data_IF_122730924160
#
_entry.id   IF_122730924160
#
_cell.length_a   1.000
_cell.length_b   1.000
_cell.length_c   1.000
_cell.angle_alpha   90.00
_cell.angle_beta   90.00
_cell.angle_gamma   90.00
#
_symmetry.space_group_name_H-M   'P 1'
#
loop_
_entity.id
_entity.type
_entity.pdbx_description
1 polymer ?
#
# COMPACT_ATOMS: atom_id res chain seq x y z
N UNK A 1 -33.01 7.19 4.14
CA UNK A 1 -32.32 8.60 3.69
C UNK A 1 -31.06 8.34 3.82
N UNK A 2 -30.46 9.23 2.97
CA UNK A 2 -28.90 9.01 2.73
C UNK A 2 -28.38 9.33 4.08
N UNK A 3 -27.50 8.70 4.45
CA UNK A 3 -26.37 8.82 5.25
C UNK A 3 -24.97 10.01 4.93
N UNK A 4 -25.13 11.03 6.10
CA UNK A 4 -24.06 11.58 5.63
C UNK A 4 -22.39 11.09 6.29
N UNK A 5 -21.35 10.67 5.41
CA UNK A 5 -20.18 10.60 5.54
C UNK A 5 -19.20 11.88 5.56
N UNK A 6 -18.44 11.62 7.03
CA UNK A 6 -17.60 12.68 7.09
C UNK A 6 -16.48 12.49 8.19
N UNK A 7 -15.22 13.09 8.17
CA UNK A 7 -14.16 13.09 9.08
C UNK A 7 -14.08 12.14 10.57
N UNK A 8 -15.21 13.09 11.31
CA UNK A 8 -15.72 12.69 12.68
C UNK A 8 -16.17 10.98 13.21
N UNK A 9 -16.09 10.64 11.38
CA UNK A 9 -16.31 8.78 12.47
C UNK A 9 -14.91 8.12 12.61
N UNK A 10 -14.07 8.80 12.32
CA UNK A 10 -12.83 8.74 12.60
C UNK A 10 -11.69 9.84 13.72
N UNK A 11 -12.44 10.26 13.86
CA UNK A 11 -11.96 11.42 15.08
C UNK A 11 -11.60 10.57 16.98
N UNK A 12 -12.15 10.19 16.96
CA UNK A 12 -11.99 9.18 17.94
C UNK A 12 -10.75 8.52 18.35
N UNK A 13 -10.52 7.76 16.90
CA UNK A 13 -9.13 6.83 16.91
C UNK A 13 -7.98 7.43 17.52
N UNK A 14 -7.38 6.75 17.81
CA UNK A 14 -5.49 7.04 18.25
C UNK A 14 -4.50 7.37 16.85
N UNK A 15 -3.83 8.02 16.30
CA UNK A 15 -3.43 7.89 15.41
C UNK A 15 -3.09 7.20 14.53
N UNK A 16 -2.27 6.30 14.97
CA UNK A 16 -1.68 5.45 14.05
C UNK A 16 -3.18 4.27 13.55
N UNK A 17 -4.37 4.13 14.25
CA UNK A 17 -5.05 3.36 13.90
C UNK A 17 -5.87 4.46 12.72
N UNK A 18 -6.48 5.51 13.02
CA UNK A 18 -6.64 6.90 11.65
C UNK A 18 -5.58 6.10 10.09
N UNK A 19 -4.58 6.26 9.86
CA UNK A 19 -3.77 5.26 8.97
C UNK A 19 -4.25 3.98 8.66
N UNK A 20 -4.63 3.26 9.71
CA UNK A 20 -4.85 1.82 9.64
C UNK A 20 -6.09 1.28 8.99
N UNK A 21 -7.71 2.63 8.80
CA UNK A 21 -8.93 2.35 8.53
C UNK A 21 -8.82 2.64 6.87
N UNK A 22 -7.83 3.84 7.17
CA UNK A 22 -7.39 4.35 5.46
C UNK A 22 -6.79 3.52 4.71
N UNK A 23 -5.54 3.39 5.18
CA UNK A 23 -4.83 2.04 4.75
C UNK A 23 -5.86 1.25 4.00
N UNK A 24 -6.94 0.52 4.91
CA UNK A 24 -8.04 -0.85 4.77
C UNK A 24 -9.04 -0.21 3.45
N UNK A 25 -9.80 1.08 3.44
CA UNK A 25 -10.83 1.51 2.86
C UNK A 25 -10.04 1.42 1.19
N UNK A 26 -8.78 2.16 0.75
CA UNK A 26 -7.85 2.35 -0.15
C UNK A 26 -8.35 0.86 -0.84
N UNK A 27 -7.52 -0.39 0.18
CA UNK A 27 -7.61 -1.95 -0.47
C UNK A 27 -9.25 -2.43 -0.76
N UNK A 28 -10.23 -2.01 0.27
CA UNK A 28 -11.19 -2.76 -0.34
C UNK A 28 -11.98 -1.73 -1.59
N UNK A 29 -11.40 -0.61 -1.86
CA UNK A 29 -11.80 0.12 -2.92
C UNK A 29 -10.75 -0.83 -3.87
N UNK A 30 -9.49 -1.15 -3.88
CA UNK A 30 -9.19 -2.07 -4.54
C UNK A 30 -9.53 -3.23 -4.85
N UNK A 31 -9.99 -4.06 -3.99
CA UNK A 31 -10.43 -5.30 -4.30
C UNK A 31 -11.35 -4.82 -4.51
N UNK A 32 -12.65 -4.31 -4.66
CA UNK A 32 -13.50 -3.73 -5.37
C UNK A 32 -13.80 -3.97 -6.42
N UNK A 33 -13.04 -3.32 -7.06
CA UNK A 33 -12.50 -2.47 -8.46
C UNK A 33 -11.85 -3.80 -9.33
N UNK A 34 -11.21 -4.59 -8.45
CA UNK A 34 -10.81 -5.59 -9.23
C UNK A 34 -11.73 -6.85 -9.43
N UNK A 35 -12.34 -7.24 -8.65
CA UNK A 35 -13.04 -8.14 -8.29
C UNK A 35 -13.91 -7.58 -9.43
N UNK A 36 -15.02 -6.80 -9.98
CA UNK A 36 -15.74 -6.32 -10.71
C UNK A 36 -14.56 -6.31 -12.33
N UNK A 37 -13.36 -6.43 -12.22
CA UNK A 37 -12.83 -6.70 -13.85
C UNK A 37 -13.46 -8.21 -13.68
N UNK A 38 -12.75 -8.71 -12.87
CA UNK A 38 -12.67 -10.45 -13.09
C UNK A 38 -14.25 -10.76 -13.65
N UNK A 39 -15.14 -9.95 -12.90
CA UNK A 39 -16.53 -10.44 -12.97
C UNK A 39 -16.98 -9.79 -14.53
N UNK A 40 -16.34 -9.07 -15.23
CA UNK A 40 -16.57 -8.19 -16.32
C UNK A 40 -17.35 -6.75 -16.34
N UNK A 41 -18.10 -6.75 -15.38
CA UNK A 41 -18.54 -5.15 -15.02
C UNK A 41 -17.60 -4.09 -14.82
N UNK A 42 -16.64 -4.13 -14.90
CA UNK A 42 -15.38 -2.82 -15.12
C UNK A 42 -14.39 -3.47 -16.01
N UNK A 43 -14.51 -2.69 -16.70
CA UNK A 43 -13.51 -2.88 -18.09
C UNK A 43 -11.97 -2.80 -17.62
N UNK A 44 -11.45 -4.24 -17.87
CA UNK A 44 -10.18 -4.92 -18.00
C UNK A 44 -9.43 -3.95 -19.01
N UNK A 45 -8.83 -2.64 -18.59
CA UNK A 45 -8.03 -2.00 -19.38
C UNK A 45 -6.67 -1.56 -19.03
N UNK A 46 -5.78 -1.46 -19.60
CA UNK A 46 -4.29 -0.51 -19.04
C UNK A 46 -4.70 1.08 -18.17
N UNK A 47 -5.48 1.21 -18.22
CA UNK A 47 -5.50 2.48 -17.54
C UNK A 47 -6.48 2.22 -16.02
N UNK A 48 -7.32 1.71 -16.67
CA UNK A 48 -8.36 0.90 -15.05
C UNK A 48 -7.50 -0.28 -14.08
N UNK A 49 -6.81 -1.16 -14.73
CA UNK A 49 -5.97 -1.40 -14.15
C UNK A 49 -4.63 -0.34 -13.18
N UNK A 50 -4.30 0.36 -14.08
CA UNK A 50 -2.92 1.39 -12.94
C UNK A 50 -4.03 1.72 -12.24
N UNK A 51 -5.06 2.36 -11.92
CA UNK A 51 -6.34 2.73 -10.75
C UNK A 51 -6.25 1.51 -9.54
N UNK A 52 -6.45 0.05 -9.87
CA UNK A 52 -6.39 -1.10 -9.39
C UNK A 52 -5.33 -0.86 -8.53
N UNK A 53 -4.31 -0.62 -9.15
CA UNK A 53 -2.88 -1.38 -8.79
C UNK A 53 -2.43 0.32 -7.87
N UNK A 54 -2.64 1.35 -8.32
CA UNK A 54 -2.55 2.75 -7.29
C UNK A 54 -3.35 2.65 -6.01
N UNK A 55 -4.61 2.06 -6.23
CA UNK A 55 -5.18 2.35 -5.12
C UNK A 55 -4.57 1.13 -4.13
N UNK A 56 -4.06 -0.26 -4.23
CA UNK A 56 -3.52 -0.93 -4.17
C UNK A 56 -1.86 -0.62 -3.34
N UNK A 57 -1.30 0.58 -4.00
CA UNK A 57 0.20 0.65 -3.39
C UNK A 57 -0.31 1.94 -2.39
N UNK A 58 -1.02 2.99 -2.73
CA UNK A 58 -1.28 3.62 -1.36
C UNK A 58 -1.64 3.60 0.41
N UNK A 59 -2.61 2.09 0.03
CA UNK A 59 -3.17 1.42 0.64
C UNK A 59 -1.67 0.81 1.72
N UNK A 60 -1.12 0.11 0.91
CA UNK A 60 0.46 -0.13 1.54
C UNK A 60 1.44 0.56 2.42
N UNK A 61 1.02 1.71 1.51
CA UNK A 61 2.04 2.77 2.29
C UNK A 61 1.36 3.20 3.13
N UNK A 62 -0.32 3.69 3.62
CA UNK A 62 -0.68 4.29 4.58
C UNK A 62 -0.54 3.02 5.65
N UNK A 63 -0.54 1.83 5.54
CA UNK A 63 -0.41 1.00 6.40
C UNK A 63 1.33 0.98 6.71
N UNK A 64 2.20 0.90 6.07
CA UNK A 64 3.02 0.81 6.54
C UNK A 64 3.25 2.40 7.37
N UNK A 65 3.18 3.56 7.03
CA UNK A 65 3.23 4.28 7.93
C UNK A 65 2.37 4.07 9.24
N UNK A 66 1.04 3.95 9.59
CA UNK A 66 0.56 2.95 10.52
C UNK A 66 1.40 2.35 11.30
N UNK A 67 1.94 1.43 10.71
CA UNK A 67 2.96 0.78 11.43
C UNK A 67 4.46 1.37 12.41
N UNK A 68 5.16 2.05 11.53
CA UNK A 68 5.73 2.88 11.53
C UNK A 68 5.81 3.76 12.82
N UNK A 69 4.65 4.45 12.78
CA UNK A 69 3.80 5.31 13.81
C UNK A 69 3.59 4.65 15.55
N UNK A 70 2.65 3.63 15.19
CA UNK A 70 2.47 2.62 16.40
C UNK A 70 3.61 2.54 16.95
N UNK A 71 4.90 1.78 16.53
CA UNK A 71 5.78 1.16 16.70
C UNK A 71 6.78 2.21 17.34
N UNK A 72 7.29 3.25 16.64
CA UNK A 72 7.78 4.20 17.24
C UNK A 72 7.30 5.01 17.81
N UNK A 73 6.24 5.22 18.12
CA UNK A 73 5.79 6.86 18.36
C UNK A 73 5.72 7.95 17.64
N UNK A 74 6.33 7.80 16.84
CA UNK A 74 6.89 9.53 15.89
C UNK A 74 5.85 9.24 14.86
N UNK A 75 5.79 10.28 14.54
CA UNK A 75 4.82 10.80 13.00
C UNK A 75 5.79 10.45 11.69
N UNK A 76 5.15 9.42 11.29
CA UNK A 76 6.00 8.89 9.93
C UNK A 76 6.70 10.00 8.90
N UNK A 77 7.55 9.58 7.81
CA UNK A 77 8.40 10.43 7.57
C UNK A 77 7.01 11.41 6.61
N UNK A 78 7.48 12.10 5.61
CA UNK A 78 6.59 12.16 4.45
C UNK A 78 6.72 11.72 2.92
N UNK A 79 7.50 10.85 3.14
CA UNK A 79 8.29 9.85 2.19
C UNK A 79 6.73 9.57 1.66
N UNK A 80 6.47 9.15 0.20
CA UNK A 80 5.43 8.10 -0.63
C UNK A 80 6.25 6.99 -0.86
N UNK A 81 7.71 6.61 -1.16
CA UNK A 81 8.54 5.52 -1.33
C UNK A 81 8.21 4.25 -0.39
N UNK A 82 7.23 3.41 -1.15
CA UNK A 82 7.50 2.51 -0.37
C UNK A 82 8.55 1.58 0.22
N UNK A 83 9.64 1.92 -0.76
CA UNK A 83 10.72 0.80 -0.74
C UNK A 83 11.60 1.42 1.01
N UNK A 84 11.75 2.58 1.27
CA UNK A 84 12.13 3.38 2.16
C UNK A 84 11.64 2.98 3.57
N UNK A 85 9.88 3.44 3.24
CA UNK A 85 9.24 2.53 4.55
C UNK A 85 9.38 1.49 4.74
N UNK A 86 9.50 0.43 3.49
CA UNK A 86 10.03 -0.87 3.96
C UNK A 86 11.04 -1.33 4.71
N UNK A 87 12.03 -0.59 4.65
CA UNK A 87 13.56 -0.67 4.96
C UNK A 87 13.39 -0.10 6.04
N UNK A 88 12.69 0.96 6.87
CA UNK A 88 12.15 1.93 8.08
C UNK A 88 11.22 0.88 9.17
N UNK A 89 10.47 -0.04 8.60
CA UNK A 89 9.35 -0.82 9.14
C UNK A 89 10.09 -2.40 9.49
N UNK A 90 11.31 -2.34 8.17
CA UNK A 90 12.10 -4.07 8.84
C UNK A 90 12.82 -3.08 10.00
N UNK A 91 13.21 -2.14 10.60
CA UNK A 91 14.44 -1.61 11.69
C UNK A 91 13.41 -1.59 12.84
N UNK A 92 11.89 -1.08 12.68
CA UNK A 92 11.49 -0.86 13.92
C UNK A 92 10.26 -1.52 14.52
N UNK A 93 9.58 -2.62 13.38
CA UNK A 93 8.95 -3.33 13.70
C UNK A 93 9.14 -4.95 12.73
N UNK A 94 10.39 -5.93 12.76
CA UNK A 94 10.73 -6.52 12.59
C UNK A 94 10.09 -7.69 12.34
N UNK A 95 9.01 -8.04 13.71
CA UNK A 95 7.93 -8.95 13.34
C UNK A 95 6.97 -8.86 12.47
N UNK A 96 6.61 -7.44 12.13
CA UNK A 96 5.63 -7.21 11.65
C UNK A 96 6.13 -7.38 9.84
N UNK A 97 7.34 -7.02 9.91
CA UNK A 97 8.29 -7.08 8.25
C UNK A 97 8.18 -9.01 8.03
N UNK A 98 8.55 -9.53 9.09
CA UNK A 98 8.45 -11.33 8.42
C UNK A 98 6.95 -11.72 8.59
N UNK A 99 5.82 -10.97 8.87
CA UNK A 99 4.77 -11.29 8.37
C UNK A 99 4.13 -10.92 7.01
N UNK A 100 4.44 -9.71 6.85
CA UNK A 100 3.85 -9.13 6.00
C UNK A 100 4.51 -8.85 4.81
N UNK A 101 3.93 -9.43 3.60
CA UNK A 101 4.50 -9.62 2.12
C UNK A 101 4.24 -8.61 1.28
N UNK A 102 5.17 -7.82 0.98
CA UNK A 102 4.56 -6.41 0.06
C UNK A 102 3.99 -6.97 -1.68
N UNK A 103 3.34 -6.71 -1.95
CA UNK A 103 3.23 -6.72 -3.14
C UNK A 103 3.88 -6.49 -4.32
N UNK A 104 4.32 -5.21 -3.84
CA UNK A 104 5.29 -4.25 -4.91
C UNK A 104 6.46 -4.38 -4.68
N UNK A 105 7.09 -5.40 -4.47
CA UNK A 105 8.32 -6.10 -3.90
C UNK A 105 9.48 -5.59 -4.48
N UNK A 106 10.52 -5.53 -3.55
CA UNK A 106 11.85 -5.40 -3.61
C UNK A 106 12.07 -6.41 -4.24
N UNK A 107 12.59 -6.40 -5.42
CA UNK A 107 13.14 -7.45 -6.20
C UNK A 107 14.82 -7.19 -5.71
N UNK A 108 15.42 -8.00 -5.10
CA UNK A 108 16.49 -8.09 -3.95
C UNK A 108 17.03 -7.72 -5.14
N UNK A 109 17.95 -6.59 -5.08
CA UNK A 109 18.93 -6.12 -6.03
C UNK A 109 20.30 -7.34 -6.37
N UNK A 110 20.50 -7.64 -7.36
CA UNK A 110 21.52 -8.52 -7.84
C UNK A 110 22.34 -8.47 -7.03
N UNK A 111 23.12 -9.87 -5.68
CA UNK A 111 23.96 -9.40 -4.49
C UNK A 111 25.19 -9.40 -5.46
N UNK A 112 25.49 -9.42 -6.47
CA UNK A 112 26.96 -8.66 -7.46
C UNK A 112 26.72 -7.40 -7.56
N UNK A 113 26.02 -6.62 -7.41
CA UNK A 113 26.06 -4.94 -7.18
C UNK A 113 26.51 -4.73 -6.33
N UNK A 114 27.65 -3.05 -6.94
CA UNK A 114 28.56 -2.72 -5.55
C UNK A 114 27.40 -1.62 -5.18
N UNK A 115 28.28 -1.06 -4.02
CA UNK A 115 27.19 -0.51 -3.26
C UNK A 115 27.01 1.09 -3.96
N UNK A 116 27.06 1.59 -4.77
CA UNK A 116 26.98 2.71 -5.75
C UNK A 116 26.14 2.11 -6.69
N UNK A 117 26.35 1.05 -7.43
CA UNK A 117 25.07 0.68 -8.03
C UNK A 117 23.71 0.07 -7.49
N UNK A 118 23.92 -0.16 -6.50
CA UNK A 118 22.77 -0.75 -5.41
C UNK A 118 22.30 0.92 -5.38
N UNK A 119 22.92 1.93 -5.10
CA UNK A 119 22.33 3.43 -4.74
C UNK A 119 21.68 4.21 -5.92
N UNK A 120 22.00 3.35 -7.18
CA UNK A 120 21.96 3.89 -8.25
C UNK A 120 20.55 3.24 -8.54
N UNK A 121 19.95 1.78 -8.52
CA UNK A 121 18.86 0.95 -8.90
C UNK A 121 17.78 1.55 -7.77
N UNK A 122 17.81 1.74 -6.56
CA UNK A 122 17.31 2.11 -5.38
C UNK A 122 16.91 3.77 -5.56
N UNK A 123 17.31 4.65 -6.56
CA UNK A 123 16.81 5.90 -6.53
C UNK A 123 16.17 5.83 -7.61
N UNK A 124 16.31 4.61 -8.46
CA UNK A 124 15.45 5.19 -10.02
C UNK A 124 14.06 4.33 -9.62
N UNK A 125 14.53 2.91 -8.84
CA UNK A 125 13.31 1.93 -8.49
C UNK A 125 12.39 3.04 -8.12
N UNK A 126 12.79 3.85 -7.09
CA UNK A 126 11.86 4.05 -6.05
C UNK A 126 11.47 6.04 -5.80
N UNK A 127 11.65 6.31 -7.07
CA UNK A 127 11.21 7.59 -6.99
C UNK A 127 9.78 7.50 -7.86
N UNK A 128 9.97 6.00 -8.52
CA UNK A 128 8.96 5.93 -9.84
C UNK A 128 7.86 5.03 -9.13
N UNK A 129 7.44 4.70 -8.35
CA UNK A 129 6.97 3.49 -8.16
C UNK A 129 5.29 4.11 -7.54
N UNK A 130 5.46 5.67 -7.17
CA UNK A 130 3.74 6.04 -6.64
C UNK A 130 3.75 6.94 -8.34
N UNK A 131 4.29 7.57 -8.86
CA UNK A 131 3.79 7.67 -10.14
C UNK A 131 3.26 7.07 -11.11
N UNK A 132 4.04 5.93 -11.36
CA UNK A 132 3.98 5.05 -12.53
C UNK A 132 2.27 4.89 -12.91
N UNK A 133 1.93 4.53 -11.35
CA UNK A 133 0.17 4.29 -11.31
C UNK A 133 -0.74 5.49 -11.25
N UNK A 134 0.07 6.43 -11.69
CA UNK A 134 -1.15 7.95 -11.86
C UNK A 134 -0.69 8.73 -13.25
N UNK A 135 0.88 8.09 -13.88
CA UNK A 135 0.92 9.08 -14.88
C UNK A 135 1.43 8.05 -16.17
N UNK A 136 1.02 8.30 -16.90
CA UNK A 136 1.48 7.77 -18.78
C UNK A 136 2.96 7.76 -18.64
N UNK A 137 3.31 9.04 -18.18
CA UNK A 137 5.04 9.20 -18.70
C UNK A 137 5.85 9.60 -17.67
N UNK A 138 6.93 9.56 -17.46
CA UNK A 138 7.89 10.32 -16.34
C UNK A 138 7.72 11.77 -15.87
N UNK A 139 8.38 12.45 -15.38
CA UNK A 139 8.35 13.92 -14.93
C UNK A 139 9.30 14.05 -16.27
N UNK A 140 10.06 13.63 -17.17
CA UNK A 140 10.92 14.23 -18.53
C UNK A 140 9.72 13.69 -20.00
N UNK A 141 9.03 13.46 -19.84
CA UNK A 141 7.59 13.04 -20.37
C UNK A 141 8.32 11.57 -21.36
N UNK A 142 8.91 10.78 -21.07
CA UNK A 142 9.21 9.51 -21.44
C UNK A 142 8.12 8.52 -21.17
N UNK A 143 7.63 7.69 -21.61
CA UNK A 143 7.28 6.34 -21.51
C UNK A 143 8.59 5.71 -20.27
N UNK A 144 7.31 5.07 -18.97
CA UNK A 144 7.90 4.39 -18.16
C UNK A 144 8.70 3.22 -18.45
N UNK A 145 9.66 2.82 -18.38
CA UNK A 145 10.91 1.63 -17.96
C UNK A 145 10.27 -0.12 -18.02
N UNK A 146 10.33 -0.73 -18.67
CA UNK A 146 9.87 -2.21 -18.40
C UNK A 146 8.46 -2.85 -18.85
N UNK A 147 7.99 -3.65 -18.87
CA UNK A 147 6.60 -4.18 -19.19
C UNK A 147 5.55 -4.67 -18.38
N UNK A 148 5.14 -3.94 -18.39
CA UNK A 148 3.52 -3.13 -17.25
C UNK A 148 2.64 -4.22 -18.01
N UNK A 149 2.60 -5.02 -16.95
CA UNK A 149 1.05 -6.46 -17.37
C UNK A 149 0.36 -6.60 -15.73
N UNK A 150 -0.83 -6.58 -16.68
CA UNK A 150 -2.04 -7.27 -15.46
C UNK A 150 -3.02 -8.36 -15.65
N UNK A 151 -3.00 -8.66 -14.75
CA UNK A 151 -4.33 -9.58 -14.87
C UNK A 151 -5.01 -9.72 -13.67
N UNK A 152 -6.23 -9.69 -13.81
CA UNK A 152 -6.88 -9.39 -12.66
C UNK A 152 -7.75 -10.56 -11.56
N UNK A 153 -7.87 -11.62 -11.92
CA UNK A 153 -7.73 -12.54 -11.25
C UNK A 153 -6.80 -12.89 -10.33
N UNK A 154 -5.44 -12.73 -10.81
CA UNK A 154 -3.96 -13.24 -10.30
C UNK A 154 -3.59 -12.12 -9.39
N UNK A 155 -4.55 -11.08 -9.50
CA UNK A 155 -4.01 -9.59 -8.57
C UNK A 155 -5.07 -9.60 -7.92
N UNK A 156 -6.26 -10.23 -7.91
CA UNK A 156 -7.03 -10.01 -6.42
C UNK A 156 -7.11 -11.15 -5.81
N UNK A 157 -6.16 -12.27 -5.62
CA UNK A 157 -5.53 -12.92 -5.49
C UNK A 157 -4.53 -12.55 -4.07
N UNK A 158 -3.49 -11.42 -4.66
CA UNK A 158 -2.84 -10.75 -4.31
C UNK A 158 -3.70 -9.53 -2.93
N UNK A 159 -4.53 -8.84 -3.48
CA UNK A 159 -5.27 -8.14 -2.56
C UNK A 159 -6.07 -9.00 -1.47
N UNK A 160 -6.66 -9.88 -1.82
CA UNK A 160 -6.78 -10.68 -0.70
C UNK A 160 -5.92 -11.28 0.47
N UNK A 161 -5.36 -11.24 0.25
CA UNK A 161 -4.37 -11.51 0.61
C UNK A 161 -3.31 -10.76 1.63
N UNK A 162 -3.17 -9.31 0.69
CA UNK A 162 -3.23 -8.67 1.96
C UNK A 162 -3.89 -8.28 2.37
N UNK A 163 -5.57 -7.97 2.32
CA UNK A 163 -6.11 -7.87 3.12
C UNK A 163 -6.23 -8.74 4.43
N UNK A 164 -5.95 -10.09 4.59
CA UNK A 164 -6.00 -11.15 5.54
C UNK A 164 -4.86 -10.74 6.22
N UNK A 165 -3.71 -10.32 5.56
CA UNK A 165 -2.45 -9.72 6.40
C UNK A 165 -2.84 -8.87 7.44
N UNK A 166 -3.51 -7.67 6.72
CA UNK A 166 -3.63 -6.49 7.36
C UNK A 166 -4.73 -7.07 8.86
N UNK A 167 -5.47 -8.20 8.55
CA UNK A 167 -7.00 -8.55 10.16
C UNK A 167 -5.81 -9.31 11.09
N UNK A 168 -4.68 -9.88 10.39
CA UNK A 168 -3.46 -10.63 11.45
C UNK A 168 -2.80 -9.91 12.35
N UNK A 169 -2.52 -8.48 11.37
CA UNK A 169 -1.34 -7.90 11.82
C UNK A 169 -1.61 -6.47 12.43
N UNK A 170 -3.13 -5.88 12.50
CA UNK A 170 -3.15 -4.77 12.71
C UNK A 170 -4.39 -5.45 14.28
N UNK A 171 -4.49 -5.59 14.70
CA UNK A 171 -4.89 -6.27 16.32
C UNK A 171 -3.66 -6.44 17.37
N UNK A 172 -2.34 -6.36 16.62
CA UNK A 172 -1.03 -6.94 17.33
C UNK A 172 -0.21 -5.39 17.53
N UNK A 173 -0.85 -4.75 16.91
CA UNK A 173 0.26 -3.59 17.20
C UNK A 173 -0.64 -2.49 17.45
N UNK A 174 -2.16 -2.13 17.22
CA UNK A 174 -2.87 -0.89 17.72
C UNK A 174 -3.29 -1.63 19.10
N UNK A 175 -3.51 -0.86 20.40
CA UNK A 175 -4.18 -1.17 21.08
C UNK A 175 -5.73 -1.17 20.69
N UNK A 176 -6.77 -2.39 21.21
CA UNK A 176 -8.05 -2.29 20.89
C UNK A 176 -9.07 -1.33 21.20
N UNK A 177 -9.26 -0.98 19.99
CA UNK A 177 -10.38 0.31 20.45
C UNK A 177 -11.28 -0.04 21.05
N UNK A 178 -12.02 0.80 21.89
CA UNK A 178 -12.86 0.11 22.50
C UNK A 178 -14.31 0.06 21.83
N UNK A 179 -15.18 -0.56 22.36
CA UNK A 179 -16.51 -1.53 21.15
C UNK A 179 -16.70 -0.24 20.98
N UNK A 180 -17.04 0.21 19.26
CA UNK A 180 -18.25 0.73 18.64
C UNK A 180 -19.25 0.84 19.25
N UNK A 181 -19.93 1.29 20.14
CA UNK A 181 -21.53 0.89 20.17
C UNK A 181 -22.13 0.66 18.84
N UNK A 182 -23.04 -0.86 18.77
CA UNK A 182 -24.30 -0.90 17.75
C UNK A 182 -24.80 -0.17 18.53
N UNK A 183 -25.77 0.51 17.71
CA UNK A 183 -26.81 1.59 17.57
C UNK A 183 -27.87 0.72 16.03
#
# INVERSE_FOLDING_TARGET
MPRMVGSWEIEELDEPSKWFVLARAYLDASIHLCQEMVEGVFIANFSNAQVVMGLCHHSVELFYKGVLHASSGQFPNATHNLFDLQVEVKKVAPDVFAVFTCPFGLEELPSNLNPREKQILKKDIGKAQDQQFRYQFDRDGKPWDGIHGFIASSFLLVLKNCSSQYDAIVPSIVKPAYPIHEN
#
